data_IF_528899095642
#
_entry.id   IF_528899095642
#
_cell.length_a   1.000
_cell.length_b   1.000
_cell.length_c   1.000
_cell.angle_alpha   90.00
_cell.angle_beta   90.00
_cell.angle_gamma   90.00
#
_symmetry.space_group_name_H-M   'P 1'
#
loop_
_entity.id
_entity.type
_entity.pdbx_description
1 polymer ?
#
# COMPACT_ATOMS: atom_id res chain seq x y z
N UNK A 1 9.80 -6.89 -21.39
CA UNK A 1 9.34 -6.63 -19.79
C UNK A 1 7.82 -7.87 -19.46
N UNK A 2 8.22 -8.28 -18.64
CA UNK A 2 6.95 -9.29 -18.40
C UNK A 2 5.65 -8.59 -18.79
N UNK A 3 4.75 -9.51 -19.04
CA UNK A 3 3.59 -9.11 -19.37
C UNK A 3 2.59 -8.30 -18.40
N UNK A 4 3.08 -9.14 -17.40
CA UNK A 4 2.80 -8.12 -16.14
C UNK A 4 2.81 -6.97 -15.04
N UNK A 5 4.12 -6.52 -15.90
CA UNK A 5 4.27 -5.24 -15.48
C UNK A 5 3.72 -3.85 -15.81
N UNK A 6 3.03 -3.29 -14.96
CA UNK A 6 2.56 -1.97 -15.12
C UNK A 6 3.29 -0.58 -14.93
N UNK A 7 3.49 0.36 -15.77
CA UNK A 7 4.56 1.08 -15.52
C UNK A 7 3.59 2.27 -14.46
N UNK A 8 3.95 2.80 -13.62
CA UNK A 8 3.37 3.31 -12.87
C UNK A 8 4.12 5.34 -12.37
N UNK A 9 3.37 6.21 -13.08
CA UNK A 9 4.06 7.19 -13.08
C UNK A 9 3.29 8.58 -12.02
N UNK A 10 4.00 8.79 -10.55
CA UNK A 10 2.99 9.63 -9.93
C UNK A 10 4.09 11.22 -10.57
N UNK A 11 3.42 11.83 -11.07
CA UNK A 11 4.50 13.58 -11.06
C UNK A 11 4.59 14.29 -10.32
N UNK A 12 3.53 14.56 -9.55
CA UNK A 12 3.57 15.54 -8.30
C UNK A 12 4.92 15.23 -7.84
N UNK A 13 5.75 16.04 -8.02
CA UNK A 13 6.80 15.84 -7.12
C UNK A 13 7.19 16.22 -5.34
N UNK A 14 5.24 17.79 -4.97
CA UNK A 14 5.60 18.09 -4.25
C UNK A 14 4.51 17.02 -3.13
N UNK A 15 3.98 16.21 -3.28
CA UNK A 15 2.87 15.05 -3.39
C UNK A 15 2.90 13.98 -4.30
N UNK A 16 4.49 13.26 -4.14
CA UNK A 16 4.86 11.95 -4.76
C UNK A 16 3.95 10.61 -4.60
N UNK A 17 2.70 10.62 -4.18
CA UNK A 17 1.71 9.85 -3.44
C UNK A 17 0.37 9.87 -4.13
N UNK A 18 -0.16 8.71 -4.71
CA UNK A 18 -1.36 8.19 -5.21
C UNK A 18 -2.34 7.67 -4.10
N UNK A 19 -3.23 8.42 -3.67
CA UNK A 19 -4.30 8.34 -2.25
C UNK A 19 -5.64 7.85 -3.18
N UNK A 20 -6.22 6.66 -3.11
CA UNK A 20 -8.03 6.57 -3.94
C UNK A 20 -8.52 5.77 -2.68
N UNK A 21 -10.06 5.88 -3.01
CA UNK A 21 -10.79 4.92 -2.27
C UNK A 21 -11.48 3.95 -3.08
N UNK A 22 -11.21 2.29 -2.95
CA UNK A 22 -12.01 1.46 -3.79
C UNK A 22 -12.90 1.09 -2.81
N UNK A 23 -14.24 1.30 -3.71
CA UNK A 23 -15.46 0.96 -2.97
C UNK A 23 -16.37 -0.12 -4.43
N UNK A 24 -16.43 -1.11 -3.71
CA UNK A 24 -16.58 -2.75 -4.38
C UNK A 24 -17.89 -2.94 -3.35
N UNK A 25 -19.13 -3.06 -4.73
CA UNK A 25 -20.19 -4.25 -3.83
C UNK A 25 -20.18 -5.69 -4.82
N UNK A 26 -19.89 -5.52 -5.75
CA UNK A 26 -19.74 -6.75 -6.87
C UNK A 26 -19.12 -7.66 -6.68
N UNK A 27 -19.31 -8.85 -6.18
CA UNK A 27 -18.51 -10.35 -6.42
C UNK A 27 -17.58 -10.03 -8.00
N UNK A 28 -16.71 -9.87 -7.87
CA UNK A 28 -15.36 -9.43 -9.10
C UNK A 28 -13.73 -9.72 -8.30
N UNK A 29 -13.13 -9.41 -9.45
CA UNK A 29 -11.78 -9.12 -9.15
C UNK A 29 -11.47 -7.85 -9.53
N UNK A 30 -11.31 -7.02 -8.25
CA UNK A 30 -11.48 -5.40 -8.83
C UNK A 30 -10.06 -4.94 -9.26
N UNK A 31 -8.87 -5.21 -9.03
CA UNK A 31 -8.19 -5.08 -10.15
C UNK A 31 -7.15 -6.52 -10.29
N UNK A 32 -6.74 -6.03 -11.35
CA UNK A 32 -6.32 -7.12 -12.24
C UNK A 32 -4.71 -7.36 -11.75
N UNK A 33 -4.75 -9.01 -12.22
CA UNK A 33 -3.11 -8.93 -11.80
C UNK A 33 -1.59 -8.03 -12.52
N UNK A 34 -1.08 -7.40 -11.68
CA UNK A 34 0.22 -6.82 -12.09
C UNK A 34 1.36 -6.71 -11.34
N UNK A 35 2.32 -6.11 -11.63
CA UNK A 35 3.65 -5.60 -10.57
C UNK A 35 4.17 -4.32 -11.13
N UNK A 36 4.65 -3.53 -10.32
CA UNK A 36 5.36 -2.42 -10.58
C UNK A 36 6.20 -2.37 -9.32
N UNK A 37 7.28 -1.43 -9.53
CA UNK A 37 8.33 -0.87 -8.53
C UNK A 37 7.60 -0.04 -7.26
N UNK A 38 6.42 0.25 -7.34
CA UNK A 38 5.75 1.09 -6.35
C UNK A 38 5.23 0.31 -5.13
N UNK A 39 5.37 0.62 -3.97
CA UNK A 39 4.74 0.06 -2.62
C UNK A 39 3.36 0.59 -2.46
N UNK A 40 2.59 -0.50 -2.32
CA UNK A 40 1.31 0.26 -2.11
C UNK A 40 0.65 -0.30 -0.48
N UNK A 41 -0.39 0.25 -0.18
CA UNK A 41 -0.60 0.19 0.92
C UNK A 41 -2.14 0.17 1.07
N UNK A 42 -2.74 -1.49 1.22
CA UNK A 42 -4.35 -1.04 1.16
C UNK A 42 -5.12 -1.32 2.80
N UNK A 43 -5.94 -0.47 2.85
CA UNK A 43 -5.91 -0.62 4.65
C UNK A 43 -7.87 -0.62 4.33
N UNK A 44 -8.32 -1.83 4.83
CA UNK A 44 -9.64 -1.79 4.88
C UNK A 44 -10.65 -1.43 5.91
N UNK A 45 -11.41 0.18 4.98
CA UNK A 45 -11.95 0.38 6.32
C UNK A 45 -13.90 0.31 6.36
N UNK A 46 -13.96 -0.63 5.24
CA UNK A 46 -15.36 -1.87 5.62
C UNK A 46 -15.50 -2.95 5.06
N UNK A 47 -15.99 -4.07 5.61
CA UNK A 47 -16.09 -5.16 5.14
C UNK A 47 -14.57 -6.07 5.33
N UNK A 48 -14.68 -6.97 3.83
CA UNK A 48 -13.56 -7.46 3.97
C UNK A 48 -13.15 -7.79 2.33
N UNK A 49 -11.70 -8.14 2.02
CA UNK A 49 -11.23 -8.16 0.82
C UNK A 49 -10.20 -9.06 1.09
N UNK A 50 -10.51 -10.35 -0.01
CA UNK A 50 -8.95 -10.91 -0.76
C UNK A 50 -7.79 -10.01 -2.05
N UNK A 51 -6.51 -10.72 -1.46
CA UNK A 51 -5.45 -9.99 -2.24
C UNK A 51 -4.57 -11.44 -2.38
N UNK A 52 -4.29 -11.25 -3.67
CA UNK A 52 -3.15 -12.69 -3.62
C UNK A 52 -2.07 -11.38 -4.11
N UNK A 53 -1.02 -11.86 -3.37
CA UNK A 53 0.47 -11.08 -2.92
C UNK A 53 1.52 -12.90 -3.77
N UNK A 54 1.94 -12.30 -4.74
CA UNK A 54 2.62 -13.32 -5.71
C UNK A 54 1.56 -15.14 -5.58
N UNK A 55 2.10 -16.00 -4.72
CA UNK A 55 1.35 -17.36 -4.81
C UNK A 55 0.52 -17.41 -3.65
N UNK A 56 0.76 -16.24 -2.93
CA UNK A 56 -0.57 -16.53 -1.42
C UNK A 56 -1.49 -15.63 -1.31
N UNK A 57 -2.66 -15.76 -0.75
CA UNK A 57 -4.04 -15.63 -1.08
C UNK A 57 -4.37 -15.01 0.60
N UNK A 58 -4.23 -13.45 0.18
CA UNK A 58 -4.31 -13.15 1.68
C UNK A 58 -5.93 -12.90 2.24
N UNK A 59 -7.22 -12.82 3.01
CA UNK A 59 -8.21 -12.16 3.75
C UNK A 59 -7.92 -11.26 4.25
N UNK A 60 -8.34 -10.17 4.00
CA UNK A 60 -8.13 -9.17 4.97
C UNK A 60 -9.36 -8.27 5.52
N UNK A 61 -9.48 -7.56 6.70
CA UNK A 61 -10.97 -7.01 7.22
C UNK A 61 -10.59 -5.63 7.68
N UNK A 62 -11.73 -5.29 7.90
CA UNK A 62 -11.83 -4.09 8.50
C UNK A 62 -10.62 -3.75 9.48
N UNK A 63 -10.02 -2.99 9.36
CA UNK A 63 -8.61 -2.81 10.02
C UNK A 63 -7.56 -3.54 9.98
N UNK A 64 -7.95 -4.11 9.12
CA UNK A 64 -5.93 -4.62 8.58
C UNK A 64 -5.75 -3.95 7.19
N UNK A 65 -4.31 -4.02 7.29
CA UNK A 65 -3.64 -3.31 6.22
C UNK A 65 -2.66 -4.76 5.80
N UNK A 66 -3.00 -3.95 4.34
CA UNK A 66 -2.45 -4.90 3.29
C UNK A 66 -0.95 -4.24 2.96
N UNK A 67 0.01 -4.22 2.85
CA UNK A 67 1.33 -3.84 2.49
C UNK A 67 1.92 -5.07 0.81
N UNK A 68 1.87 -4.14 0.16
CA UNK A 68 1.78 -5.04 -1.69
C UNK A 68 3.52 -4.14 -1.18
N UNK A 69 4.27 -4.58 -1.18
CA UNK A 69 6.44 -4.94 -1.32
C UNK A 69 6.33 -4.51 -3.10
N UNK A 70 7.50 -3.83 -2.97
CA UNK A 70 7.50 -3.50 -4.58
C UNK A 70 8.37 -4.89 -5.40
N UNK A 71 7.75 -4.85 -6.36
CA UNK A 71 7.65 -5.73 -6.99
C UNK A 71 6.85 -7.26 -7.02
N UNK A 72 5.52 -7.14 -6.40
CA UNK A 72 5.08 -8.49 -5.32
C UNK A 72 4.18 -8.29 -7.07
N UNK A 73 3.55 -9.30 -7.68
CA UNK A 73 2.40 -9.40 -8.45
C UNK A 73 1.21 -9.32 -7.32
N UNK A 74 0.24 -9.16 -7.57
CA UNK A 74 -0.47 -8.86 -6.97
C UNK A 74 -1.85 -8.49 -8.06
N UNK A 75 -3.24 -8.94 -6.78
CA UNK A 75 -4.75 -9.10 -7.73
C UNK A 75 -5.63 -8.77 -6.57
N UNK A 76 -6.44 -8.36 -6.68
CA UNK A 76 -8.05 -8.16 -5.31
C UNK A 76 -9.36 -8.68 -6.16
N UNK A 77 -9.64 -9.07 -5.11
CA UNK A 77 -10.95 -10.10 -5.02
C UNK A 77 -11.87 -9.58 -3.87
N UNK A 78 -13.49 -9.70 -4.30
CA UNK A 78 -14.28 -9.40 -4.02
C UNK A 78 -15.29 -10.14 -4.24
N UNK A 79 -16.24 -10.54 -2.81
CA UNK A 79 -16.97 -11.78 -2.67
C UNK A 79 -18.51 -11.14 -3.23
N UNK A 80 -19.04 -10.12 -3.45
CA UNK A 80 -20.01 -9.29 -3.37
C UNK A 80 -20.65 -8.94 -2.33
N UNK A 81 -19.72 -8.90 -1.14
CA UNK A 81 -20.24 -8.08 0.16
C UNK A 81 -20.14 -6.30 0.09
N UNK A 82 -20.25 -5.44 0.28
CA UNK A 82 -19.44 -4.06 -0.01
C UNK A 82 -18.18 -4.19 1.27
N UNK A 83 -17.30 -3.61 0.15
CA UNK A 83 -15.92 -3.13 0.80
C UNK A 83 -15.81 -2.08 0.40
N UNK A 84 -15.07 -1.21 1.48
CA UNK A 84 -14.18 -0.12 1.11
C UNK A 84 -12.75 -0.38 1.43
N UNK A 85 -11.63 0.15 0.42
CA UNK A 85 -10.21 -0.41 0.67
C UNK A 85 -9.98 1.08 0.46
N UNK A 86 -8.71 1.98 1.37
CA UNK A 86 -8.16 2.81 1.09
C UNK A 86 -6.86 2.45 0.52
N UNK A 87 -6.46 2.93 -0.56
CA UNK A 87 -5.01 2.99 -1.07
C UNK A 87 -4.42 3.74 -1.24
N UNK A 88 -3.01 3.42 -0.83
CA UNK A 88 -1.96 4.72 -0.53
C UNK A 88 -0.73 4.35 -1.50
N UNK A 89 -0.30 4.46 -2.46
CA UNK A 89 0.54 4.35 -3.92
C UNK A 89 2.08 5.16 -3.56
N UNK A 90 3.07 4.77 -3.34
CA UNK A 90 3.92 5.65 -3.46
C UNK A 90 5.49 4.96 -3.47
N UNK A 91 6.92 5.17 -4.12
CA UNK A 91 7.97 5.14 -4.10
C UNK A 91 8.72 5.48 -3.34
N UNK A 92 9.51 4.59 -2.60
CA UNK A 92 10.01 4.77 -1.13
C UNK A 92 11.26 6.05 -1.17
N UNK A 93 12.07 5.85 -1.81
CA UNK A 93 13.30 6.45 -2.96
C UNK A 93 12.86 7.84 -2.83
N UNK A 94 11.32 8.27 -3.26
CA UNK A 94 10.83 9.50 -3.46
C UNK A 94 10.53 10.34 -2.01
N UNK A 95 10.09 9.51 -0.93
CA UNK A 95 10.37 9.79 0.33
C UNK A 95 11.49 9.57 1.28
N UNK A 96 12.10 8.61 1.06
CA UNK A 96 13.90 9.01 1.68
C UNK A 96 14.19 7.72 0.89
N UNK A 97 15.27 8.36 0.51
CA UNK A 97 16.75 7.61 -0.16
C UNK A 97 17.38 6.66 0.90
N UNK A 98 17.24 7.46 1.58
CA UNK A 98 18.25 6.39 2.98
C UNK A 98 17.28 5.33 3.29
N UNK A 99 15.95 5.25 3.82
CA UNK A 99 15.61 4.00 4.17
C UNK A 99 15.60 3.00 2.80
N UNK A 100 15.01 3.49 1.65
CA UNK A 100 14.99 2.46 0.29
C UNK A 100 16.46 1.61 -0.05
N UNK A 101 17.62 2.71 0.69
CA UNK A 101 18.96 1.66 0.20
C UNK A 101 18.79 0.74 1.34
N UNK A 102 18.23 0.68 2.16
CA UNK A 102 18.07 -0.66 2.95
C UNK A 102 17.34 -1.87 2.53
N UNK A 103 16.47 -1.80 0.96
CA UNK A 103 16.03 -2.33 0.24
C UNK A 103 15.06 -3.33 1.33
N UNK A 104 14.09 -2.65 2.09
CA UNK A 104 13.46 -2.99 3.33
C UNK A 104 12.11 -4.19 2.58
N UNK A 105 11.94 -5.54 3.21
CA UNK A 105 10.33 -6.26 2.80
C UNK A 105 9.97 -5.83 4.03
N UNK A 106 8.81 -5.67 4.04
CA UNK A 106 8.01 -5.53 4.85
C UNK A 106 6.71 -6.58 5.06
N UNK A 107 5.99 -7.30 6.41
CA UNK A 107 5.36 -7.91 6.64
C UNK A 107 3.97 -7.83 6.13
N UNK A 108 3.86 -8.71 5.08
CA UNK A 108 2.51 -8.43 3.96
C UNK A 108 1.26 -8.17 4.78
N UNK A 109 0.99 -8.62 5.80
CA UNK A 109 -0.40 -8.56 6.56
C UNK A 109 -0.52 -7.99 7.83
N UNK A 110 -1.14 -7.02 8.04
CA UNK A 110 -0.76 -6.28 9.43
C UNK A 110 -2.10 -6.43 9.99
N UNK A 111 -2.36 -6.74 11.28
CA UNK A 111 -3.97 -6.97 11.67
C UNK A 111 -3.65 -6.44 12.96
N UNK A 112 -4.94 -5.72 13.30
CA UNK A 112 -5.83 -5.07 14.75
C UNK A 112 -4.39 -3.80 15.22
N UNK A 113 -3.92 -3.00 14.23
CA UNK A 113 -2.22 -2.12 14.72
C UNK A 113 -3.45 -1.18 14.85
N UNK A 114 -3.66 -0.10 16.34
CA UNK A 114 -4.22 1.34 16.41
C UNK A 114 -3.55 2.25 15.87
N UNK A 115 -2.13 2.29 15.80
CA UNK A 115 -1.12 3.38 15.03
C UNK A 115 -1.32 3.43 13.62
N UNK A 116 -1.04 2.13 12.93
CA UNK A 116 -1.66 2.14 11.69
C UNK A 116 -3.00 2.68 11.06
N UNK A 117 -3.92 2.34 12.11
CA UNK A 117 -5.92 2.59 12.51
C UNK A 117 -5.46 4.03 12.27
N UNK A 118 -4.86 5.06 13.25
CA UNK A 118 -5.12 6.11 13.18
C UNK A 118 -4.31 7.01 12.31
N UNK A 119 -3.07 6.47 12.01
CA UNK A 119 -2.52 7.35 10.90
C UNK A 119 -3.27 6.93 9.41
N UNK A 120 -3.90 5.54 8.92
CA UNK A 120 -4.68 5.62 8.10
C UNK A 120 -6.01 6.60 7.72
N UNK A 121 -6.81 6.19 9.41
CA UNK A 121 -7.74 7.23 9.63
C UNK A 121 -7.98 9.05 8.95
N UNK A 122 -6.35 9.18 8.98
CA UNK A 122 -6.05 10.55 9.31
C UNK A 122 -6.27 10.85 7.71
N UNK A 123 -5.46 10.10 7.22
CA UNK A 123 -4.89 10.27 5.54
C UNK A 123 -6.83 9.85 4.85
N UNK A 124 -7.24 9.10 5.66
CA UNK A 124 -8.76 8.96 4.84
C UNK A 124 -9.54 10.39 5.00
N UNK A 125 -9.78 10.80 6.32
CA UNK A 125 -10.62 11.94 6.30
C UNK A 125 -10.08 13.36 5.62
N UNK A 126 -8.64 13.55 5.88
CA UNK A 126 -7.94 14.85 5.03
C UNK A 126 -8.57 14.26 3.17
N UNK A 127 -8.07 13.03 2.45
CA UNK A 127 -8.31 12.67 1.29
C UNK A 127 -9.97 13.55 0.90
N UNK A 128 -11.04 12.77 2.05
CA UNK A 128 -12.58 13.10 1.89
C UNK A 128 -12.87 14.51 1.95
N UNK A 129 -12.00 15.24 3.16
CA UNK A 129 -12.70 16.91 3.31
C UNK A 129 -11.22 17.48 2.07
N UNK A 130 -10.33 17.32 1.83
CA UNK A 130 -9.57 18.07 1.21
C UNK A 130 -9.25 19.55 1.29
N UNK A 131 -9.53 19.71 2.85
CA UNK A 131 -8.97 21.62 3.01
C UNK A 131 -7.61 22.11 2.78
N UNK A 132 -7.63 23.02 2.99
CA UNK A 132 -6.14 23.71 2.67
C UNK A 132 -5.44 22.72 3.70
N UNK A 133 -4.00 22.78 3.11
CA UNK A 133 -3.25 21.87 3.33
C UNK A 133 -3.24 20.35 3.57
N UNK A 134 -4.78 19.88 3.16
CA UNK A 134 -4.40 18.47 2.97
C UNK A 134 -3.88 17.57 2.48
N UNK A 135 -2.71 17.91 1.24
CA UNK A 135 -1.91 17.09 1.33
C UNK A 135 -0.52 17.14 1.93
N UNK A 136 -0.38 18.52 3.01
CA UNK A 136 0.73 18.05 3.74
C UNK A 136 0.35 17.48 4.82
N UNK A 137 -0.83 17.30 5.33
CA UNK A 137 -1.21 16.37 6.45
C UNK A 137 -1.19 14.84 6.02
N UNK A 138 -1.62 14.61 5.07
CA UNK A 138 -1.51 13.21 4.42
C UNK A 138 -0.37 12.28 4.13
N UNK A 139 0.80 13.52 3.78
CA UNK A 139 2.22 13.55 3.57
C UNK A 139 2.66 12.95 4.62
N UNK A 140 2.49 13.94 5.83
CA UNK A 140 2.84 14.22 7.28
C UNK A 140 2.81 12.80 8.08
N UNK A 141 1.50 12.31 7.59
CA UNK A 141 0.51 11.07 8.51
C UNK A 141 1.74 9.68 7.49
N UNK A 142 1.76 9.96 6.37
CA UNK A 142 2.43 8.58 6.04
C UNK A 142 3.64 8.45 5.89
N UNK A 143 4.70 9.43 6.15
CA UNK A 143 5.73 9.65 6.62
C UNK A 143 6.24 8.95 8.08
N UNK A 144 5.08 9.34 8.80
CA UNK A 144 5.10 8.77 10.42
C UNK A 144 4.83 7.51 10.38
N UNK A 145 3.70 7.08 8.74
CA UNK A 145 3.40 5.81 9.16
C UNK A 145 4.61 4.35 8.81
N UNK A 146 5.21 5.21 7.38
CA UNK A 146 6.63 4.71 6.85
C UNK A 146 7.18 4.29 7.95
N UNK A 147 7.85 5.24 8.90
CA UNK A 147 8.95 5.34 10.23
C UNK A 147 8.56 3.98 10.62
N UNK A 148 7.25 3.95 11.58
CA UNK A 148 6.60 3.25 12.08
C UNK A 148 6.48 1.76 11.49
N UNK A 149 5.85 1.49 10.28
CA UNK A 149 6.60 0.34 9.80
C UNK A 149 7.97 -0.19 9.46
N UNK A 150 9.07 0.39 9.21
CA UNK A 150 10.22 0.15 8.88
C UNK A 150 10.67 -0.06 10.13
N UNK A 151 10.61 0.44 11.69
CA UNK A 151 10.58 0.16 13.11
C UNK A 151 10.07 -0.95 13.72
N UNK A 152 8.82 -1.70 13.03
CA UNK A 152 7.89 -2.87 13.53
C UNK A 152 7.64 -3.72 12.99
N UNK A 153 7.86 -3.20 11.03
CA UNK A 153 7.34 -5.07 10.52
C UNK A 153 8.01 -4.77 9.46
N UNK A 154 9.68 -4.84 9.48
CA UNK A 154 10.46 -4.93 8.68
C UNK A 154 10.66 -6.27 8.79
N UNK A 155 10.50 -7.22 7.67
CA UNK A 155 10.33 -8.70 8.15
C UNK A 155 12.32 -8.73 7.70
N UNK A 156 12.80 -8.36 6.93
CA UNK A 156 13.63 -8.66 6.39
C UNK A 156 14.41 -7.25 5.56
N UNK A 157 15.96 -7.06 5.79
CA UNK A 157 17.23 -5.65 4.62
C UNK A 157 17.26 -7.35 3.57
N UNK A 158 16.92 -6.86 2.38
CA UNK A 158 17.65 -7.42 1.25
C UNK A 158 19.13 -6.83 0.68
N UNK A 159 19.84 -7.86 0.53
CA UNK A 159 21.19 -7.75 -0.40
C UNK A 159 20.66 -7.39 -1.60
N UNK A 160 22.21 -6.56 -2.41
CA UNK A 160 21.73 -6.22 -3.49
C UNK A 160 21.24 -7.57 -4.61
N UNK A 161 21.94 -8.31 -4.39
CA UNK A 161 21.74 -9.82 -5.12
C UNK A 161 20.31 -10.09 -4.77
N UNK A 162 19.53 -9.80 -4.01
CA UNK A 162 18.64 -10.70 -3.65
C UNK A 162 17.36 -9.55 -4.12
N UNK A 163 18.13 -8.11 -3.94
CA UNK A 163 16.84 -7.29 -4.34
C UNK A 163 16.69 -7.63 -5.87
N UNK A 164 17.73 -7.87 -7.09
CA UNK A 164 18.12 -7.69 -8.26
C UNK A 164 17.11 -9.07 -8.36
N UNK A 165 16.97 -9.86 -7.47
CA UNK A 165 16.49 -11.39 -7.95
C UNK A 165 14.64 -11.10 -8.22
N UNK A 166 14.46 -10.72 -7.27
CA UNK A 166 12.95 -9.54 -7.29
C UNK A 166 12.57 -8.80 -8.13
N UNK A 167 13.35 -8.75 -9.55
CA UNK A 167 13.36 -8.09 -10.51
C UNK A 167 12.78 -8.74 -11.65
#
# INVERSE_FOLDING_TARGET
RDRFYEQKIISDKEFPIEVFMNRIQDKCQYFHTHWHEHIELHYVVHGETDILLNQTRYTFRQGDLAVINSNVLHAGFCNGTPVEVLVVIFELDELSAQVAEKNILFQPMICADTKIQERMSLIYQEQNERSLGWKLACKGALLQLIAYLVRRYAEQMLTDKESLKRR
#
